data_IF_839858151521
#
_entry.id   IF_839858151521
#
_cell.length_a   1.000
_cell.length_b   1.000
_cell.length_c   1.000
_cell.angle_alpha   90.00
_cell.angle_beta   90.00
_cell.angle_gamma   90.00
#
_symmetry.space_group_name_H-M   'P 1'
#
loop_
_entity.id
_entity.type
_entity.pdbx_description
1 polymer ?
#
# COMPACT_ATOMS: atom_id res chain seq x y z
N UNK A 1 -1.74 -7.53 -16.91
CA UNK A 1 -1.28 -8.96 -16.77
C UNK A 1 -1.72 -10.33 -17.15
N UNK A 2 -0.95 -11.37 -17.24
CA UNK A 2 -1.39 -12.71 -17.99
C UNK A 2 -2.80 -13.06 -16.80
N UNK A 3 -3.68 -13.91 -16.92
CA UNK A 3 -4.27 -14.40 -15.98
C UNK A 3 -3.23 -15.48 -15.03
N UNK A 4 -3.77 -15.82 -14.00
CA UNK A 4 -3.20 -16.77 -12.85
C UNK A 4 -3.49 -18.18 -13.98
N UNK A 5 -2.37 -18.73 -13.95
CA UNK A 5 -1.60 -20.54 -14.41
C UNK A 5 -1.84 -20.51 -16.25
N UNK A 6 -1.17 -18.73 -16.70
CA UNK A 6 -0.56 -18.85 -17.98
C UNK A 6 0.70 -18.60 -17.70
N UNK A 7 1.52 -19.16 -18.25
CA UNK A 7 2.99 -18.95 -18.44
C UNK A 7 3.61 -17.76 -18.78
N UNK A 8 4.19 -16.95 -17.51
CA UNK A 8 4.55 -15.62 -17.92
C UNK A 8 5.84 -15.23 -18.69
N UNK A 9 5.30 -15.03 -19.94
CA UNK A 9 6.56 -15.06 -20.90
C UNK A 9 7.19 -13.37 -20.71
N UNK A 10 8.52 -13.68 -20.61
CA UNK A 10 9.20 -12.84 -19.94
C UNK A 10 9.55 -11.20 -20.85
N UNK A 11 8.44 -10.65 -20.29
CA UNK A 11 8.51 -9.50 -20.90
C UNK A 11 9.69 -8.31 -20.43
N UNK A 12 10.13 -7.16 -20.90
CA UNK A 12 10.94 -6.41 -20.86
C UNK A 12 10.42 -6.14 -19.11
N UNK A 13 11.40 -6.02 -18.32
CA UNK A 13 10.96 -4.72 -16.67
C UNK A 13 10.72 -3.82 -16.80
N UNK A 14 9.55 -3.91 -15.81
CA UNK A 14 8.43 -2.61 -16.25
C UNK A 14 8.74 -1.89 -14.63
N UNK A 15 9.48 -0.41 -14.44
CA UNK A 15 9.63 -0.08 -13.53
C UNK A 15 8.37 1.29 -13.32
N UNK A 16 8.12 1.38 -12.10
CA UNK A 16 6.57 2.37 -12.23
C UNK A 16 7.07 2.20 -10.13
N UNK A 17 6.23 3.88 -10.57
CA UNK A 17 6.07 4.73 -8.99
C UNK A 17 5.07 4.22 -8.21
N UNK A 18 5.06 4.22 -7.06
CA UNK A 18 3.63 4.54 -6.31
C UNK A 18 3.16 6.12 -6.55
N UNK A 19 2.09 6.30 -6.72
CA UNK A 19 1.57 7.74 -5.71
C UNK A 19 1.66 7.99 -4.73
N UNK A 20 2.22 9.08 -4.23
CA UNK A 20 2.29 9.52 -2.37
C UNK A 20 0.69 9.36 -1.86
N UNK A 21 -0.42 8.95 -2.46
CA UNK A 21 -1.73 8.12 -2.15
C UNK A 21 -1.72 6.80 -2.65
N UNK A 22 -1.01 6.48 -3.24
CA UNK A 22 -1.00 5.19 -3.81
C UNK A 22 -1.21 3.57 -2.51
N UNK A 23 -2.67 2.95 -2.80
CA UNK A 23 -2.85 2.12 -1.94
C UNK A 23 -2.29 0.63 -1.80
N UNK A 24 -1.84 -0.16 -0.69
CA UNK A 24 -1.31 -1.46 -1.25
C UNK A 24 -1.82 -2.63 -0.14
N UNK A 25 -2.53 -3.50 -0.70
CA UNK A 25 -3.20 -4.43 0.43
C UNK A 25 -2.16 -5.77 -0.09
N UNK A 26 -2.05 -6.23 1.03
CA UNK A 26 -0.93 -7.92 1.06
C UNK A 26 -2.39 -8.66 2.22
N UNK A 27 -2.15 -9.70 1.76
CA UNK A 27 -3.18 -10.72 2.93
C UNK A 27 -4.51 -10.51 3.36
N UNK A 28 -4.84 -9.61 2.69
CA UNK A 28 -6.62 -8.86 2.70
C UNK A 28 -6.48 -8.01 3.86
N UNK A 29 -5.74 -7.17 3.97
CA UNK A 29 -5.59 -5.73 4.71
C UNK A 29 -4.13 -5.06 4.14
N UNK A 30 -4.26 -3.39 4.25
CA UNK A 30 -4.17 -2.39 4.18
C UNK A 30 -2.12 -3.05 4.51
N UNK A 31 -1.60 -2.28 3.50
CA UNK A 31 0.07 -2.89 3.54
C UNK A 31 1.11 -1.69 3.35
N UNK A 32 1.92 -1.97 3.44
CA UNK A 32 3.39 -0.98 2.60
C UNK A 32 4.28 -1.96 1.96
N UNK A 33 4.77 -1.68 0.81
CA UNK A 33 6.14 -2.25 -0.38
C UNK A 33 6.73 -3.11 0.39
N UNK A 34 7.24 -2.65 1.91
CA UNK A 34 8.63 -3.47 2.17
C UNK A 34 7.60 -5.19 3.18
N UNK A 35 6.40 -4.78 3.10
CA UNK A 35 5.77 -5.89 3.70
C UNK A 35 5.29 -7.35 2.18
N UNK A 36 5.60 -6.80 1.47
CA UNK A 36 5.46 -7.52 -0.16
C UNK A 36 6.59 -8.24 0.15
N UNK A 37 6.95 -9.42 -0.29
CA UNK A 37 8.31 -10.27 -0.19
C UNK A 37 8.59 -10.11 -1.83
N UNK A 38 9.80 -10.26 -2.25
CA UNK A 38 10.53 -9.92 -3.57
C UNK A 38 9.69 -11.34 -4.58
N UNK A 39 9.31 -10.94 -5.52
CA UNK A 39 8.94 -12.21 -6.31
C UNK A 39 7.42 -12.62 -6.25
N UNK A 40 6.61 -11.74 -5.54
CA UNK A 40 5.33 -12.02 -5.10
C UNK A 40 4.85 -11.56 -6.62
N UNK A 41 3.58 -12.53 -6.91
CA UNK A 41 2.68 -11.96 -7.77
C UNK A 41 1.88 -10.82 -7.90
N UNK A 42 1.33 -10.20 -8.73
CA UNK A 42 0.74 -8.28 -7.91
C UNK A 42 -0.11 -8.02 -8.88
N UNK A 43 -1.11 -7.80 -8.43
CA UNK A 43 -2.65 -6.99 -9.38
C UNK A 43 -1.78 -5.62 -8.86
N UNK A 44 -2.11 -4.95 -10.39
CA UNK A 44 -1.49 -3.49 -10.18
C UNK A 44 -2.86 -2.62 -10.83
N UNK A 45 -3.36 -1.36 -10.45
CA UNK A 45 -3.91 -0.60 -11.03
C UNK A 45 -2.60 0.69 -11.29
N UNK A 46 -2.74 1.03 -12.67
CA UNK A 46 -1.92 1.96 -12.81
C UNK A 46 -2.73 3.37 -13.59
N UNK A 47 -2.35 4.51 -13.40
CA UNK A 47 -2.90 5.77 -13.77
C UNK A 47 -2.06 5.81 -15.03
N UNK A 48 -2.13 5.74 -16.29
CA UNK A 48 -1.43 6.05 -17.62
C UNK A 48 -1.86 7.89 -17.66
N UNK A 49 -0.67 8.94 -18.22
CA UNK A 49 -0.78 9.70 -18.64
C UNK A 49 -1.97 9.92 -20.38
N UNK A 50 -2.82 11.44 -20.19
CA UNK A 50 -3.45 10.99 -21.78
C UNK A 50 -2.13 10.82 -22.82
N UNK A 51 -2.39 10.99 -23.83
CA UNK A 51 -1.62 10.49 -24.75
C UNK A 51 -0.94 12.44 -25.76
N UNK A 52 -0.19 12.02 -25.44
CA UNK A 52 0.93 13.36 -25.24
C UNK A 52 1.18 13.95 -24.56
N UNK A 53 0.86 13.87 -23.04
CA UNK A 53 1.01 14.50 -21.65
C UNK A 53 2.18 14.22 -21.33
N UNK A 54 2.65 12.70 -21.49
CA UNK A 54 3.86 12.01 -21.09
C UNK A 54 5.25 12.86 -20.16
N UNK A 55 5.24 14.25 -20.49
CA UNK A 55 5.95 15.09 -20.42
C UNK A 55 6.04 15.96 -18.80
N UNK A 56 4.36 16.02 -18.74
CA UNK A 56 3.91 16.52 -17.42
C UNK A 56 4.02 15.69 -15.98
N UNK A 57 4.54 14.34 -16.30
CA UNK A 57 4.37 13.34 -15.46
C UNK A 57 6.50 13.60 -14.55
N UNK A 58 6.27 13.79 -13.20
CA UNK A 58 7.05 14.56 -12.70
C UNK A 58 8.32 12.71 -13.04
N UNK A 59 9.52 13.11 -13.49
CA UNK A 59 10.88 11.98 -13.50
C UNK A 59 10.79 11.34 -11.62
N UNK A 60 11.32 10.17 -12.16
CA UNK A 60 11.18 9.49 -10.90
C UNK A 60 13.27 10.00 -10.15
N UNK A 61 13.15 10.07 -9.43
CA UNK A 61 14.31 10.66 -8.64
C UNK A 61 15.70 10.11 -9.08
N UNK A 62 16.79 10.04 -9.33
CA UNK A 62 17.93 9.63 -9.67
C UNK A 62 17.24 8.65 -10.76
N UNK A 63 16.70 7.84 -11.77
CA UNK A 63 16.55 7.26 -12.99
C UNK A 63 16.90 7.59 -13.88
N UNK A 64 17.75 8.77 -14.07
CA UNK A 64 18.19 9.32 -15.17
C UNK A 64 18.69 8.19 -15.88
N UNK A 65 19.14 7.26 -16.16
CA UNK A 65 19.51 5.80 -16.83
C UNK A 65 18.70 5.31 -17.67
N UNK A 66 17.54 5.28 -17.26
CA UNK A 66 16.09 4.83 -17.18
C UNK A 66 15.03 5.21 -18.01
N UNK A 67 15.05 5.04 -19.34
CA UNK A 67 13.22 5.56 -19.99
C UNK A 67 12.11 4.88 -19.14
N UNK A 68 12.05 5.82 -17.92
CA UNK A 68 10.74 5.19 -17.27
C UNK A 68 9.66 5.17 -18.33
N UNK A 69 8.71 5.00 -19.29
CA UNK A 69 7.30 5.56 -19.33
C UNK A 69 6.72 5.09 -18.19
N UNK A 70 6.10 6.15 -16.99
CA UNK A 70 6.01 6.42 -16.05
C UNK A 70 4.48 5.68 -15.54
N UNK A 71 4.41 4.82 -15.67
CA UNK A 71 3.44 4.59 -15.14
C UNK A 71 3.27 4.94 -13.31
N UNK A 72 2.09 5.23 -13.29
CA UNK A 72 1.93 5.66 -11.54
C UNK A 72 1.27 4.15 -11.27
N UNK A 73 1.28 4.12 -10.03
CA UNK A 73 0.59 3.13 -9.44
C UNK A 73 -0.32 3.08 -8.67
N UNK A 74 -1.36 3.19 -8.74
CA UNK A 74 -2.68 3.71 -7.55
C UNK A 74 -2.74 2.83 -6.87
N UNK A 75 -2.90 1.89 -6.86
CA UNK A 75 -3.02 0.59 -6.06
C UNK A 75 -2.15 -0.88 -6.53
N UNK A 76 -1.73 -1.83 -5.27
CA UNK A 76 -0.90 -2.79 -5.80
C UNK A 76 -1.81 -3.83 -5.04
N UNK A 77 -2.36 -5.17 -5.32
CA UNK A 77 -2.99 -6.15 -4.33
C UNK A 77 -2.57 -7.57 -4.68
N UNK A 78 -1.99 -7.94 -3.58
CA UNK A 78 -1.42 -9.35 -3.85
C UNK A 78 -2.68 -10.30 -4.37
N UNK A 79 -2.35 -11.69 -4.80
CA UNK A 79 -3.32 -12.62 -5.42
C UNK A 79 -4.70 -12.77 -4.26
N UNK A 80 -4.23 -12.79 -3.19
CA UNK A 80 -5.16 -13.26 -1.74
C UNK A 80 -5.88 -11.46 -1.58
N UNK A 81 -5.67 -10.78 -1.40
CA UNK A 81 -6.27 -9.02 -1.59
C UNK A 81 -7.24 -9.32 -2.65
N UNK A 82 -6.61 -9.18 -4.06
CA UNK A 82 -7.54 -9.16 -5.13
C UNK A 82 -8.74 -10.11 -5.56
N UNK A 83 -8.65 -11.29 -5.50
CA UNK A 83 -9.85 -12.52 -4.91
C UNK A 83 -10.91 -12.19 -4.36
N UNK A 84 -10.42 -12.03 -2.68
CA UNK A 84 -11.13 -11.44 -1.72
C UNK A 84 -12.16 -10.14 -1.71
N UNK A 85 -11.38 -9.16 -2.39
CA UNK A 85 -12.47 -8.03 -2.70
C UNK A 85 -13.00 -8.24 -3.77
N UNK A 86 -13.29 -8.52 -4.70
CA UNK A 86 -13.69 -9.61 -5.93
C UNK A 86 -15.12 -10.36 -5.54
N UNK A 87 -15.08 -11.37 -4.23
CA UNK A 87 -15.64 -12.42 -3.44
C UNK A 87 -15.43 -13.45 -4.54
N UNK A 88 -14.36 -13.54 -5.01
CA UNK A 88 -14.03 -14.77 -5.72
C UNK A 88 -13.00 -15.65 -4.80
N UNK A 89 -13.39 -17.00 -4.75
CA UNK A 89 -12.65 -18.26 -3.79
C UNK A 89 -12.22 -18.65 -4.72
N UNK A 90 -11.32 -19.80 -4.45
CA UNK A 90 -10.90 -20.93 -5.26
C UNK A 90 -10.86 -22.27 -4.67
N UNK A 91 -11.44 -23.16 -5.29
CA UNK A 91 -12.12 -24.54 -4.91
C UNK A 91 -11.07 -25.81 -5.55
N UNK A 92 -10.40 -26.50 -4.81
CA UNK A 92 -9.19 -27.34 -4.69
C UNK A 92 -10.25 -28.62 -6.13
N UNK A 93 -9.78 -28.97 -7.05
CA UNK A 93 -9.92 -30.22 -7.93
C UNK A 93 -9.74 -31.08 -7.68
N UNK A 94 -8.58 -31.34 -8.11
CA UNK A 94 -6.99 -32.47 -7.53
C UNK A 94 -5.76 -31.86 -7.23
N UNK A 95 -4.95 -33.10 -6.81
CA UNK A 95 -3.54 -32.63 -6.26
C UNK A 95 -3.06 -33.70 -7.05
N UNK A 96 -1.60 -33.34 -7.15
CA UNK A 96 -0.62 -34.26 -7.45
C UNK A 96 0.38 -34.31 -6.59
N UNK A 97 0.45 -34.86 -5.81
CA UNK A 97 1.62 -35.02 -4.91
C UNK A 97 3.09 -35.29 -5.32
N UNK A 98 3.01 -36.21 -6.17
CA UNK A 98 4.05 -36.99 -6.97
C UNK A 98 5.07 -35.72 -7.61
N UNK A 99 4.12 -34.71 -8.36
CA UNK A 99 4.41 -33.63 -8.72
C UNK A 99 4.48 -32.57 -8.76
N UNK A 100 3.87 -32.21 -7.18
CA UNK A 100 3.91 -30.76 -6.70
C UNK A 100 3.05 -30.24 -7.43
N UNK A 101 1.64 -30.33 -7.65
CA UNK A 101 0.85 -29.47 -8.29
C UNK A 101 -0.72 -29.76 -8.44
N UNK A 102 -1.41 -28.91 -8.07
CA UNK A 102 -2.73 -27.94 -7.52
C UNK A 102 -3.31 -27.74 -8.81
N UNK A 103 -4.87 -28.42 -9.17
CA UNK A 103 -5.57 -28.02 -9.95
C UNK A 103 -6.63 -26.99 -9.22
N UNK A 104 -6.93 -25.95 -9.08
CA UNK A 104 -7.85 -25.17 -8.65
C UNK A 104 -8.77 -24.22 -9.73
N UNK A 105 -10.12 -24.21 -9.66
CA UNK A 105 -11.38 -23.58 -10.08
C UNK A 105 -11.97 -22.52 -9.51
N UNK A 106 -12.14 -21.06 -10.17
CA UNK A 106 -12.58 -20.19 -9.72
C UNK A 106 -13.86 -20.38 -9.17
N UNK A 107 -14.65 -20.00 -8.04
CA UNK A 107 -15.30 -20.26 -7.72
C UNK A 107 -16.30 -18.63 -6.75
N UNK A 108 -17.26 -18.29 -6.89
CA UNK A 108 -17.92 -17.16 -6.78
C UNK A 108 -18.77 -16.34 -8.06
N UNK A 109 -19.06 -14.76 -7.28
CA UNK A 109 -19.22 -13.88 -8.36
C UNK A 109 -18.72 -13.52 -9.89
N UNK A 110 -17.73 -13.59 -9.68
CA UNK A 110 -16.50 -13.36 -11.02
C UNK A 110 -16.93 -14.20 -11.67
N UNK A 111 -16.77 -15.71 -11.21
CA UNK A 111 -16.92 -17.05 -12.11
C UNK A 111 -17.87 -16.76 -13.61
N UNK A 112 -18.57 -15.67 -13.49
CA UNK A 112 -19.75 -16.08 -14.40
C UNK A 112 -19.30 -15.90 -16.12
N UNK A 113 -18.38 -15.25 -16.50
CA UNK A 113 -17.26 -15.32 -17.68
C UNK A 113 -16.81 -16.53 -18.19
N UNK A 114 -17.42 -17.86 -18.21
CA UNK A 114 -17.60 -19.02 -19.15
C UNK A 114 -16.10 -19.41 -19.13
N UNK A 115 -15.32 -19.69 -18.25
CA UNK A 115 -13.62 -19.67 -18.03
C UNK A 115 -13.76 -20.67 -16.66
N UNK A 116 -14.82 -21.92 -16.80
CA UNK A 116 -15.07 -23.12 -16.15
C UNK A 116 -13.35 -24.33 -16.08
N UNK A 117 -12.77 -23.72 -16.94
CA UNK A 117 -11.34 -24.41 -16.62
C UNK A 117 -10.81 -24.92 -15.49
N UNK A 118 -10.06 -25.80 -14.89
CA UNK A 118 -9.45 -26.04 -13.60
C UNK A 118 -7.10 -24.66 -14.33
N UNK A 119 -7.24 -24.28 -13.14
CA UNK A 119 -5.77 -24.00 -13.45
C UNK A 119 -5.07 -24.53 -12.79
N UNK A 120 -3.66 -24.80 -13.35
CA UNK A 120 -2.87 -26.16 -12.68
C UNK A 120 -1.90 -24.64 -12.31
N UNK A 121 -1.68 -24.69 -10.94
CA UNK A 121 -0.26 -24.65 -10.11
C UNK A 121 0.85 -25.40 -9.37
N UNK A 122 2.20 -24.85 -9.39
CA UNK A 122 3.00 -26.00 -9.10
C UNK A 122 2.99 -25.16 -7.72
N UNK A 123 3.15 -26.42 -6.80
CA UNK A 123 3.70 -26.85 -5.06
C UNK A 123 4.94 -26.86 -5.34
N UNK A 124 6.56 -26.08 -4.30
CA UNK A 124 7.36 -26.31 -3.97
C UNK A 124 7.67 -26.63 -2.56
N UNK A 125 8.83 -26.97 -2.83
CA UNK A 125 8.96 -27.22 -1.15
C UNK A 125 9.41 -25.64 -0.25
N UNK A 126 9.27 -24.45 -0.62
CA UNK A 126 8.82 -23.52 -0.44
C UNK A 126 7.59 -22.98 -0.12
N UNK A 127 6.64 -23.48 -0.34
CA UNK A 127 5.34 -23.27 -0.29
C UNK A 127 4.86 -23.60 0.80
N UNK A 128 4.39 -22.65 1.57
CA UNK A 128 3.54 -22.65 2.55
C UNK A 128 2.33 -22.49 2.42
N UNK A 129 1.71 -23.93 2.90
CA UNK A 129 0.13 -24.24 3.49
C UNK A 129 -0.50 -24.08 4.73
N UNK A 130 -1.07 -23.25 5.20
CA UNK A 130 -1.45 -22.83 6.24
C UNK A 130 -3.07 -24.00 6.52
N UNK A 131 -3.08 -24.76 7.84
CA UNK A 131 -4.55 -24.95 8.05
C UNK A 131 -4.64 -24.81 9.52
N UNK A 132 -5.31 -24.35 10.55
CA UNK A 132 -5.45 -24.05 11.48
C UNK A 132 -4.39 -23.30 12.50
N UNK A 133 -3.89 -22.23 11.68
CA UNK A 133 -2.40 -21.47 11.46
C UNK A 133 -1.34 -22.10 11.64
N UNK A 134 -1.09 -23.77 11.44
CA UNK A 134 -0.17 -24.52 11.35
C UNK A 134 -0.13 -24.56 9.88
N UNK A 135 1.29 -24.61 9.89
CA UNK A 135 1.95 -24.94 8.35
C UNK A 135 1.57 -26.82 8.48
N UNK A 136 1.34 -27.01 6.89
CA UNK A 136 0.98 -28.82 6.96
C UNK A 136 1.24 -28.89 5.56
N UNK A 137 1.69 -30.22 5.53
CA UNK A 137 1.75 -31.33 4.25
C UNK A 137 1.00 -30.88 3.31
N UNK A 138 1.57 -31.43 1.99
CA UNK A 138 0.53 -30.84 0.73
C UNK A 138 -0.67 -32.28 0.57
N UNK A 139 -0.52 -33.20 1.45
CA UNK A 139 -1.60 -34.40 1.56
C UNK A 139 -2.39 -33.71 2.56
N UNK A 140 -2.40 -32.86 2.99
CA UNK A 140 -3.35 -32.21 3.57
C UNK A 140 -4.84 -31.62 3.14
N UNK A 141 -4.29 -31.60 1.65
CA UNK A 141 -5.03 -30.48 0.74
C UNK A 141 -6.03 -31.70 0.53
N UNK A 142 -7.48 -31.67 0.27
CA UNK A 142 -8.28 -32.60 0.18
C UNK A 142 -9.41 -31.62 -1.25
N UNK A 143 -9.63 -32.33 -2.22
CA UNK A 143 -10.41 -31.95 -3.32
C UNK A 143 -11.74 -31.31 -2.64
N UNK A 144 -12.25 -29.94 -3.40
CA UNK A 144 -13.79 -29.80 -2.98
C UNK A 144 -13.04 -28.30 -1.55
N UNK A 145 -12.06 -28.57 -0.95
CA UNK A 145 -11.43 -27.63 -0.22
C UNK A 145 -11.39 -25.66 -0.96
N UNK A 146 -12.04 -24.72 -0.32
CA UNK A 146 -12.41 -23.41 -0.43
C UNK A 146 -10.78 -23.34 -0.30
N UNK A 147 -9.48 -22.35 -1.04
CA UNK A 147 -8.81 -21.92 -0.58
C UNK A 147 -8.75 -20.32 -1.27
N UNK A 148 -7.13 -19.91 -0.46
CA UNK A 148 -6.96 -18.53 -0.98
C UNK A 148 -5.15 -18.66 -1.13
N UNK A 149 -4.81 -18.05 -2.00
CA UNK A 149 -3.45 -18.59 -2.26
C UNK A 149 -3.26 -16.76 -2.62
N UNK A 150 -1.28 -16.69 -2.32
CA UNK A 150 -0.55 -16.34 -3.45
C UNK A 150 0.71 -16.68 -4.15
N UNK A 151 0.66 -16.57 -5.08
CA UNK A 151 1.43 -16.62 -6.30
C UNK A 151 2.54 -16.36 -5.91
N UNK A 152 3.87 -16.61 -5.92
CA UNK A 152 5.31 -16.24 -6.28
C UNK A 152 6.72 -16.40 -7.37
N UNK A 153 6.90 -15.68 -8.12
CA UNK A 153 8.07 -16.33 -8.99
C UNK A 153 9.22 -17.54 -8.26
N UNK A 154 9.18 -18.30 -8.95
CA UNK A 154 10.11 -19.57 -8.49
C UNK A 154 11.20 -19.48 -9.13
N UNK A 155 12.13 -19.16 -7.56
CA UNK A 155 13.36 -19.19 -7.64
C UNK A 155 14.33 -19.82 -8.34
N UNK A 156 14.61 -20.23 -9.86
CA UNK A 156 15.05 -21.28 -9.99
C UNK A 156 14.76 -21.00 -11.96
N UNK A 157 15.68 -21.77 -12.46
CA UNK A 157 16.38 -21.34 -14.14
C UNK A 157 14.88 -21.93 -14.64
N UNK A 158 14.00 -22.89 -14.09
CA UNK A 158 12.78 -23.00 -14.99
C UNK A 158 11.56 -21.43 -15.76
N UNK A 159 11.76 -21.77 -16.80
CA UNK A 159 10.46 -21.16 -17.54
C UNK A 159 9.55 -20.49 -16.61
N UNK A 160 10.06 -19.20 -16.14
CA UNK A 160 9.24 -17.62 -15.84
C UNK A 160 7.62 -18.62 -15.78
N UNK A 161 7.25 -19.28 -14.62
CA UNK A 161 6.39 -20.13 -13.94
C UNK A 161 5.99 -19.34 -12.79
N UNK A 162 4.70 -19.04 -12.19
CA UNK A 162 4.56 -18.81 -10.88
C UNK A 162 3.91 -19.87 -9.90
N UNK A 163 4.53 -20.58 -9.16
CA UNK A 163 4.28 -21.35 -8.56
C UNK A 163 3.71 -20.56 -6.88
N UNK A 164 2.55 -21.41 -6.25
CA UNK A 164 2.17 -20.80 -5.11
C UNK A 164 2.91 -21.10 -4.10
N UNK A 165 3.21 -19.29 -3.64
CA UNK A 165 4.47 -19.61 -2.68
C UNK A 165 3.60 -19.17 -1.17
N UNK A 166 2.28 -19.24 -0.95
CA UNK A 166 1.28 -19.32 0.25
C UNK A 166 -0.19 -20.24 0.03
N UNK A 167 -0.41 -20.92 0.57
CA UNK A 167 -2.17 -21.39 0.26
C UNK A 167 -2.59 -21.34 1.86
N UNK A 168 -3.84 -20.81 1.99
CA UNK A 168 -4.69 -21.10 3.22
C UNK A 168 -6.05 -22.14 3.17
N UNK A 169 -6.14 -22.66 3.97
CA UNK A 169 -7.07 -23.82 3.63
C UNK A 169 -8.31 -23.83 4.22
N UNK A 170 -8.13 -22.76 5.58
CA UNK A 170 -9.28 -22.86 6.01
C UNK A 170 -9.81 -21.03 6.31
N UNK A 171 -10.95 -20.48 6.69
CA UNK A 171 -10.74 -19.57 7.31
C UNK A 171 -10.29 -18.67 8.50
N UNK A 172 -9.61 -19.53 9.39
CA UNK A 172 -9.41 -19.26 10.74
C UNK A 172 -7.53 -18.95 9.99
N UNK A 173 -6.98 -19.38 9.38
CA UNK A 173 -5.90 -19.32 8.80
C UNK A 173 -5.52 -18.10 7.91
N UNK A 174 -6.57 -17.70 7.34
CA UNK A 174 -6.94 -16.81 6.25
C UNK A 174 -7.02 -15.47 7.35
N UNK A 175 -7.94 -15.03 8.32
CA UNK A 175 -8.49 -14.07 9.05
C UNK A 175 -7.01 -14.10 9.96
N UNK A 176 -6.37 -14.83 10.32
CA UNK A 176 -4.98 -14.98 10.96
C UNK A 176 -4.06 -14.30 10.53
N UNK A 177 -4.00 -14.45 8.97
CA UNK A 177 -3.25 -13.82 8.25
C UNK A 177 -3.22 -12.12 7.75
N UNK A 178 -4.55 -12.03 7.33
CA UNK A 178 -4.97 -10.95 7.46
C UNK A 178 -4.85 -9.71 8.69
N UNK A 179 -4.91 -10.55 9.95
CA UNK A 179 -5.04 -10.00 11.45
C UNK A 179 -3.95 -9.30 11.44
N UNK A 180 -2.33 -10.50 11.17
CA UNK A 180 -1.01 -10.34 11.04
C UNK A 180 -0.80 -9.07 10.61
N UNK A 181 -1.03 -9.25 9.09
CA UNK A 181 -1.15 -7.53 8.40
C UNK A 181 -1.35 -6.66 8.74
N UNK A 182 -2.41 -6.79 9.31
CA UNK A 182 -3.71 -5.14 9.52
C UNK A 182 -2.15 -4.93 11.01
N UNK A 183 -2.11 -5.74 11.73
CA UNK A 183 -1.54 -5.44 12.91
C UNK A 183 -0.09 -4.48 12.74
N UNK A 184 0.51 -5.32 11.54
CA UNK A 184 1.77 -4.70 10.89
C UNK A 184 1.81 -3.06 10.44
N UNK A 185 0.67 -2.92 9.72
CA UNK A 185 0.33 -1.83 9.04
C UNK A 185 -0.20 -0.64 10.11
N UNK A 186 -1.08 -1.02 10.87
CA UNK A 186 -1.53 -0.23 11.84
C UNK A 186 -0.06 0.44 13.13
N UNK A 187 0.70 -0.53 13.17
CA UNK A 187 1.75 -0.05 14.42
C UNK A 187 3.13 1.09 13.05
N UNK A 188 3.32 0.32 11.86
CA UNK A 188 3.83 1.19 11.28
C UNK A 188 3.55 2.21 10.73
N UNK A 189 1.68 2.99 10.35
CA UNK A 189 1.60 4.25 10.42
C UNK A 189 1.28 4.88 11.56
N UNK A 190 1.07 4.63 12.87
CA UNK A 190 1.33 5.22 13.76
C UNK A 190 2.36 5.60 14.13
N UNK A 191 3.37 4.62 14.10
CA UNK A 191 5.06 5.18 14.14
C UNK A 191 5.23 6.47 12.81
N UNK A 192 4.66 6.32 11.85
CA UNK A 192 4.97 7.21 10.86
C UNK A 192 4.28 8.50 10.88
N UNK A 193 2.81 8.33 11.60
CA UNK A 193 2.28 9.44 11.17
C UNK A 193 1.12 9.23 10.29
N UNK A 194 -0.53 9.51 9.89
CA UNK A 194 -0.81 9.25 8.79
C UNK A 194 -0.80 10.39 7.63
N UNK A 195 -0.30 9.92 6.37
CA UNK A 195 -0.55 10.87 5.51
C UNK A 195 -1.29 11.94 4.86
N UNK A 196 -1.64 13.54 4.81
CA UNK A 196 -2.32 14.61 4.49
C UNK A 196 -2.43 15.38 3.42
N UNK A 197 -2.67 15.68 2.81
CA UNK A 197 -2.18 16.88 2.26
C UNK A 197 -3.15 18.42 2.92
N UNK A 198 -2.44 19.19 2.47
CA UNK A 198 -3.12 20.55 2.91
C UNK A 198 -3.87 21.11 1.69
N UNK A 199 -4.83 21.30 2.00
CA UNK A 199 -5.97 22.13 1.17
C UNK A 199 -5.75 23.31 1.12
N UNK A 200 -6.23 23.82 2.41
CA UNK A 200 -5.91 25.15 2.44
C UNK A 200 -5.09 25.96 3.35
N UNK A 201 -4.58 27.08 3.83
CA UNK A 201 -4.41 27.97 5.14
C UNK A 201 -4.52 28.92 4.70
N UNK A 202 -5.12 29.41 6.03
CA UNK A 202 -5.30 30.95 6.37
C UNK A 202 -4.76 31.15 7.71
N UNK A 203 -3.82 32.55 7.03
CA UNK A 203 -3.06 33.34 8.00
C UNK A 203 -3.71 34.28 9.23
N UNK A 204 -3.16 34.08 10.06
CA UNK A 204 -3.84 35.74 10.76
C UNK A 204 -2.55 36.62 11.17
N UNK A 205 -3.39 37.95 11.42
CA UNK A 205 -1.92 38.95 11.32
C UNK A 205 -0.85 38.86 12.60
N UNK A 206 -1.57 38.55 13.69
CA UNK A 206 -0.85 38.15 14.74
C UNK A 206 -0.03 36.85 14.80
N UNK A 207 0.32 36.07 13.80
CA UNK A 207 0.83 34.88 13.81
C UNK A 207 -0.30 33.66 14.43
N UNK A 208 0.26 32.59 13.06
CA UNK A 208 -0.39 31.03 13.29
C UNK A 208 -1.81 31.08 12.52
N UNK A 209 -2.90 30.71 12.50
CA UNK A 209 -4.01 30.28 11.55
C UNK A 209 -4.63 28.87 11.19
N UNK A 210 -4.86 28.84 10.21
CA UNK A 210 -5.98 27.57 10.22
C UNK A 210 -5.91 27.09 9.25
N UNK A 211 -5.53 25.48 9.15
CA UNK A 211 -4.81 24.92 8.35
C UNK A 211 -5.95 23.45 8.29
N UNK A 212 -6.59 23.70 6.92
CA UNK A 212 -7.22 22.05 6.44
C UNK A 212 -6.74 21.06 5.48
N UNK A 213 -6.58 19.82 6.46
CA UNK A 213 -6.32 19.01 5.86
C UNK A 213 -7.15 17.81 5.12
N UNK A 214 -6.70 17.13 4.13
CA UNK A 214 -7.34 15.95 3.42
C UNK A 214 -6.64 14.91 3.99
N UNK A 215 -6.94 13.82 4.74
CA UNK A 215 -6.22 12.38 4.73
C UNK A 215 -6.12 11.72 4.01
N UNK A 216 -5.27 10.96 3.45
CA UNK A 216 -4.93 9.90 2.57
C UNK A 216 -5.99 8.87 3.09
N UNK A 217 -6.26 8.64 2.03
CA UNK A 217 -6.79 6.97 1.89
C UNK A 217 -6.43 5.69 1.69
N UNK A 218 -7.12 4.21 2.02
CA UNK A 218 -6.22 3.31 2.09
C UNK A 218 -5.84 3.09 3.02
N UNK A 219 -5.87 3.50 4.43
CA UNK A 219 -4.74 2.74 5.63
C UNK A 219 -6.16 2.24 6.44
N UNK A 220 -6.08 1.55 7.69
CA UNK A 220 -6.78 0.58 8.14
C UNK A 220 -7.94 1.80 8.96
N UNK A 221 -8.86 1.81 9.31
CA UNK A 221 -10.27 1.85 9.56
C UNK A 221 -9.73 2.36 10.71
N UNK A 222 -9.13 1.77 11.83
CA UNK A 222 -8.99 1.95 13.20
C UNK A 222 -7.92 3.12 13.60
N UNK A 223 -7.33 3.38 12.71
CA UNK A 223 -6.57 4.91 12.64
C UNK A 223 -7.28 6.26 12.88
N UNK A 224 -8.33 6.19 11.20
CA UNK A 224 -8.66 7.69 11.03
C UNK A 224 -9.74 6.98 12.86
N UNK A 225 -10.57 5.90 13.30
CA UNK A 225 -11.48 6.14 14.36
C UNK A 225 -10.83 6.66 15.73
N UNK A 226 -9.35 6.19 16.05
CA UNK A 226 -8.42 6.82 16.70
C UNK A 226 -8.50 8.04 16.65
N UNK A 227 -8.37 8.95 15.65
CA UNK A 227 -7.98 10.13 15.37
C UNK A 227 -9.32 10.70 16.18
N UNK A 228 -10.37 10.61 15.33
CA UNK A 228 -11.58 11.05 15.70
C UNK A 228 -11.75 10.75 17.17
N UNK A 229 -11.35 9.92 17.84
CA UNK A 229 -11.97 9.96 19.48
C UNK A 229 -10.95 10.34 19.84
N UNK A 230 -9.94 11.13 19.62
CA UNK A 230 -8.73 12.02 20.52
C UNK A 230 -9.18 13.48 19.90
N UNK A 231 -9.44 13.98 19.16
CA UNK A 231 -9.71 14.76 18.16
C UNK A 231 -10.23 16.28 19.30
N UNK A 232 -10.35 15.90 20.59
CA UNK A 232 -10.52 17.17 22.04
C UNK A 232 -8.91 17.85 22.78
N UNK A 233 -8.10 16.71 21.99
CA UNK A 233 -6.41 17.28 22.48
C UNK A 233 -5.93 17.51 21.15
N UNK A 234 -6.28 17.76 20.26
CA UNK A 234 -5.80 18.53 19.01
C UNK A 234 -4.80 17.23 18.43
N UNK A 235 -4.57 17.41 17.55
CA UNK A 235 -3.52 16.99 15.97
C UNK A 235 -2.00 17.30 16.10
N UNK A 236 -1.09 16.37 16.23
CA UNK A 236 0.01 16.72 15.74
C UNK A 236 0.53 16.77 14.17
N UNK A 237 0.50 17.65 13.79
CA UNK A 237 0.86 18.05 12.18
C UNK A 237 2.28 18.17 12.19
N UNK A 238 2.47 16.76 10.64
CA UNK A 238 4.42 17.13 11.02
C UNK A 238 4.33 17.62 9.39
N UNK A 239 5.32 18.77 9.37
CA UNK A 239 6.15 19.50 7.99
C UNK A 239 7.61 19.75 8.65
N UNK A 240 8.23 18.78 7.38
CA UNK A 240 9.65 18.80 7.61
C UNK A 240 10.39 19.99 6.20
N UNK A 241 10.38 21.22 6.38
CA UNK A 241 11.08 22.12 6.17
C UNK A 241 12.69 22.22 6.18
N UNK A 242 13.14 22.13 7.06
CA UNK A 242 14.37 21.98 7.50
C UNK A 242 15.29 20.83 7.36
N UNK A 243 14.94 19.55 6.43
CA UNK A 243 15.34 18.31 6.57
C UNK A 243 16.65 18.39 6.22
N UNK A 244 17.74 19.31 5.38
CA UNK A 244 18.62 19.27 4.93
C UNK A 244 19.51 19.82 6.15
N UNK A 245 19.54 19.97 7.25
CA UNK A 245 20.74 20.41 8.22
C UNK A 245 19.98 19.69 9.56
N UNK A 246 19.52 19.00 9.88
CA UNK A 246 19.60 18.19 11.27
C UNK A 246 19.76 16.50 10.76
N UNK A 247 20.73 16.33 11.67
CA UNK A 247 21.22 15.17 11.65
C UNK A 247 20.25 14.07 12.15
N UNK A 248 19.13 14.58 13.03
CA UNK A 248 17.80 14.09 13.56
C UNK A 248 16.71 14.14 12.75
N UNK A 249 16.33 13.24 11.42
CA UNK A 249 15.07 13.52 10.59
C UNK A 249 13.89 13.59 11.49
N UNK A 250 13.50 14.35 12.25
CA UNK A 250 12.92 14.36 13.07
C UNK A 250 11.68 15.75 12.19
N UNK A 251 10.35 15.32 11.61
CA UNK A 251 9.36 16.52 11.29
C UNK A 251 9.08 17.50 12.25
N UNK A 252 9.74 18.83 12.08
CA UNK A 252 8.95 19.96 12.64
C UNK A 252 7.77 19.89 13.09
N UNK A 253 7.07 19.71 14.49
CA UNK A 253 5.63 19.85 14.16
C UNK A 253 4.88 20.87 15.29
N UNK A 254 3.60 20.83 14.79
CA UNK A 254 2.98 21.94 15.91
C UNK A 254 1.49 21.37 16.55
N UNK A 255 1.05 21.41 17.29
CA UNK A 255 -0.39 21.05 17.61
C UNK A 255 -1.59 21.55 17.38
N UNK A 256 -2.06 21.22 16.66
CA UNK A 256 -3.26 22.22 16.02
C UNK A 256 -4.57 21.86 16.56
N UNK A 257 -5.78 22.41 16.94
CA UNK A 257 -6.99 22.40 17.81
C UNK A 257 -7.74 22.26 16.94
N UNK A 258 -8.38 20.97 16.90
CA UNK A 258 -9.36 20.60 15.93
C UNK A 258 -10.82 21.52 15.83
N UNK A 259 -11.00 22.24 14.56
CA UNK A 259 -11.97 23.06 14.76
C UNK A 259 -13.35 22.01 13.83
N UNK A 260 -13.20 21.63 12.83
CA UNK A 260 -14.06 21.29 12.25
C UNK A 260 -13.57 19.54 11.73
N UNK A 261 -14.44 18.45 11.40
CA UNK A 261 -14.37 17.23 11.52
C UNK A 261 -15.45 16.86 10.14
N UNK A 262 -15.07 16.75 8.88
CA UNK A 262 -16.07 16.45 8.30
C UNK A 262 -15.55 14.59 7.49
N UNK A 263 -16.40 14.14 6.60
CA UNK A 263 -16.36 12.93 6.06
C UNK A 263 -17.38 12.97 5.08
N UNK A 264 -16.87 12.72 3.99
CA UNK A 264 -17.50 12.35 2.76
C UNK A 264 -17.57 11.06 2.00
N UNK A 265 -18.78 10.68 1.56
CA UNK A 265 -19.29 9.05 1.43
C UNK A 265 -18.89 8.85 0.14
N UNK A 266 -18.32 9.97 -1.24
CA UNK A 266 -17.56 9.68 -2.24
C UNK A 266 -16.31 10.29 -2.33
N UNK A 267 -15.38 10.13 -1.67
CA UNK A 267 -13.80 10.75 -2.05
C UNK A 267 -13.24 10.12 -3.28
N UNK A 268 -12.53 11.56 -3.64
CA UNK A 268 -12.13 11.35 -5.11
C UNK A 268 -10.58 10.28 -4.75
N UNK A 269 -10.05 10.13 -5.72
CA UNK A 269 -9.16 9.27 -5.02
C UNK A 269 -8.17 9.24 -5.03
N UNK A 270 -7.28 8.29 -3.96
CA UNK A 270 -6.49 8.67 -2.75
C UNK A 270 -7.39 9.66 -1.54
N UNK A 271 -8.13 9.84 -1.45
CA UNK A 271 -8.66 10.51 -0.05
C UNK A 271 -9.26 9.59 0.49
N UNK A 272 -9.26 9.24 2.09
CA UNK A 272 -10.24 8.89 2.86
C UNK A 272 -11.86 9.28 2.97
N UNK A 273 -12.11 10.58 2.04
CA UNK A 273 -13.01 11.49 2.05
C UNK A 273 -13.06 12.18 4.29
N UNK A 274 -11.84 12.25 4.53
CA UNK A 274 -11.81 12.43 6.04
C UNK A 274 -10.98 13.93 5.46
N UNK A 275 -12.13 15.12 5.92
CA UNK A 275 -10.85 16.49 6.19
C UNK A 275 -11.56 17.25 7.55
N UNK A 276 -9.90 17.69 7.42
CA UNK A 276 -10.10 18.46 8.78
C UNK A 276 -9.57 19.25 9.35
N UNK A 277 -10.03 20.57 9.78
CA UNK A 277 -9.83 21.99 9.83
C UNK A 277 -8.80 21.94 11.44
N UNK A 278 -7.56 22.62 11.31
CA UNK A 278 -6.95 22.93 12.60
C UNK A 278 -6.61 24.28 12.79
N UNK A 279 -6.63 25.10 13.91
CA UNK A 279 -6.15 25.64 14.63
C UNK A 279 -4.94 25.79 15.33
N UNK A 280 -3.37 26.95 14.65
CA UNK A 280 -2.12 26.62 15.24
C UNK A 280 -2.28 28.24 16.01
N UNK A 281 -1.57 28.14 16.72
CA UNK A 281 -0.96 28.97 17.38
C UNK A 281 0.55 30.17 16.46
N UNK A 282 1.10 29.26 15.63
CA UNK A 282 2.07 29.04 14.88
C UNK A 282 2.22 28.34 13.94
N UNK A 283 2.30 29.03 12.49
CA UNK A 283 2.29 28.02 11.12
C UNK A 283 3.92 27.92 11.17
N UNK A 284 4.17 26.37 10.86
CA UNK A 284 5.60 26.09 10.09
C UNK A 284 5.70 26.56 8.89
N UNK A 285 6.85 27.18 8.57
CA UNK A 285 6.30 27.47 6.97
C UNK A 285 6.36 26.15 5.68
N UNK A 286 6.50 24.98 6.34
CA UNK A 286 6.39 24.08 5.46
C UNK A 286 4.09 23.65 5.00
N UNK A 287 3.32 24.17 5.84
CA UNK A 287 2.27 24.34 6.00
C UNK A 287 1.69 25.63 4.88
N UNK A 288 1.44 25.18 3.70
CA UNK A 288 1.07 25.50 2.39
C UNK A 288 0.23 24.18 1.60
N UNK A 289 -0.57 25.04 0.57
CA UNK A 289 -1.53 24.06 0.01
C UNK A 289 -0.77 23.00 -0.74
N UNK A 290 -1.10 22.30 -0.78
CA UNK A 290 -0.94 20.62 -2.12
C UNK A 290 0.54 20.07 -1.06
N UNK A 291 0.80 20.79 0.02
CA UNK A 291 2.07 20.13 0.50
C UNK A 291 1.60 18.87 1.40
N UNK A 292 2.15 17.68 1.72
CA UNK A 292 1.78 16.44 2.21
C UNK A 292 2.37 16.74 3.59
N UNK A 293 1.66 16.49 4.32
CA UNK A 293 2.08 16.56 5.80
C UNK A 293 1.92 15.05 6.19
N UNK A 294 2.44 14.97 7.99
CA UNK A 294 2.11 13.88 8.73
C UNK A 294 1.45 14.37 9.57
N UNK A 295 -0.23 13.38 9.46
CA UNK A 295 -0.78 14.09 11.62
C UNK A 295 -0.64 12.91 12.13
N UNK A 296 -0.92 12.95 13.45
CA UNK A 296 -0.98 12.29 14.72
C UNK A 296 -1.71 12.27 16.06
N UNK A 297 -2.33 11.40 16.46
CA UNK A 297 -2.74 11.60 17.93
C UNK A 297 -1.93 12.05 18.89
N UNK A 298 -2.27 12.69 19.90
CA UNK A 298 -1.06 13.28 21.14
C UNK A 298 -0.59 11.97 21.77
N UNK A 299 -0.94 10.28 21.40
CA UNK A 299 -0.51 9.14 22.07
C UNK A 299 0.30 8.45 21.08
N UNK A 300 0.54 9.16 20.09
CA UNK A 300 1.22 8.01 19.00
C UNK A 300 2.94 8.81 19.01
N UNK A 301 3.35 7.85 19.35
CA UNK A 301 4.83 7.47 19.57
C UNK A 301 5.97 8.08 18.09
N UNK A 302 6.32 9.77 17.71
CA UNK A 302 6.96 10.14 16.62
C UNK A 302 8.14 8.64 16.71
N UNK A 303 8.59 7.77 15.24
CA UNK A 303 9.80 8.12 15.31
C UNK A 303 10.30 8.23 13.68
N UNK A 304 11.97 8.03 13.48
CA UNK A 304 12.05 8.65 12.38
C UNK A 304 11.53 8.35 10.93
N UNK A 305 11.70 9.65 10.17
CA UNK A 305 10.69 9.48 8.76
C UNK A 305 11.64 8.64 8.12
N UNK A 306 11.29 7.56 7.02
CA UNK A 306 12.00 7.26 5.95
C UNK A 306 12.61 8.00 5.24
N UNK A 307 13.72 7.38 4.44
CA UNK A 307 14.53 8.54 3.82
C UNK A 307 14.00 8.63 2.22
N UNK A 308 13.33 8.09 2.03
CA UNK A 308 12.18 8.28 0.64
C UNK A 308 10.93 9.37 0.63
N UNK A 309 10.77 9.74 2.46
CA UNK A 309 9.57 10.90 2.63
C UNK A 309 10.42 12.46 3.11
N UNK A 310 11.57 12.23 3.54
CA UNK A 310 12.20 13.08 3.19
C UNK A 310 12.22 14.63 2.73
N UNK A 311 11.79 14.29 1.24
CA UNK A 311 12.36 15.04 0.22
C UNK A 311 10.78 15.20 -0.04
N UNK A 312 10.05 16.45 -0.53
CA UNK A 312 9.10 16.71 -0.93
C UNK A 312 8.72 17.62 -1.79
N UNK A 313 9.81 18.15 -2.47
CA UNK A 313 10.03 18.46 -3.79
C UNK A 313 10.88 17.97 -5.07
N UNK A 314 10.69 18.02 -6.02
CA UNK A 314 11.64 17.57 -7.00
C UNK A 314 12.81 18.51 -7.03
N UNK A 315 12.39 19.97 -6.62
CA UNK A 315 13.33 20.93 -6.72
C UNK A 315 14.37 20.73 -5.49
N UNK A 316 13.74 19.95 -4.19
CA UNK A 316 14.74 19.91 -3.18
C UNK A 316 15.41 18.18 -2.86
N UNK A 317 14.88 17.18 -4.07
CA UNK A 317 15.62 16.16 -4.56
C UNK A 317 16.79 16.47 -5.17
N UNK A 318 16.53 17.56 -6.16
CA UNK A 318 17.94 17.85 -7.24
C UNK A 318 18.50 18.84 -6.50
N UNK A 319 18.47 19.63 -5.21
CA UNK A 319 19.48 20.70 -4.91
C UNK A 319 20.26 19.41 -3.47
N UNK A 320 19.55 18.47 -3.01
CA UNK A 320 20.05 17.35 -2.29
C UNK A 320 21.19 16.63 -3.28
N UNK A 321 20.79 16.05 -4.30
CA UNK A 321 22.37 15.62 -5.23
C UNK A 321 23.01 16.80 -6.06
N UNK A 322 22.86 17.79 -6.21
CA UNK A 322 24.13 18.54 -6.20
C UNK A 322 24.61 19.07 -5.05
N UNK A 323 24.57 18.70 -4.05
CA UNK A 323 25.18 19.01 -2.37
C UNK A 323 25.90 18.02 -2.07
N UNK A 324 25.55 16.77 -2.81
CA UNK A 324 26.22 15.86 -1.98
C UNK A 324 25.57 14.84 -1.12
N UNK A 325 24.31 15.17 -0.75
CA UNK A 325 23.92 14.86 0.55
C UNK A 325 23.03 13.80 0.44
N UNK A 326 23.19 12.47 1.20
CA UNK A 326 22.02 11.76 0.95
C UNK A 326 20.87 11.71 0.98
#
# INVERSE_FOLDING_TARGET
GNPPGDRYQSGPLHYFAMLPFGMIWYNGAPAELRDIPLGTHIHGYFLLPPEGEEKTIPAIPNMETYHVKYNHAVSLEDDFSFYQKRGQNWKVVSVDEIKGKINLTPEGKSAKDGINKPYTFDIDQVSKIWKSRKLVDLKEISPGTIVNFNLGWAQGWRDNEYSVSELWLDEESRAFATELQRKKHVRYQKQRWLPAWIDHVENFDYGGGVVTLTLFGGMDKSLYDELKATQEKGFGVGASDKTLRTWFHRADKKIGQVLDWKETGNPPLGSSGIQVRLKFTELLDGYRPGRIVRVKCHDWIFVTMPPEERFKSLEELKRSAIMGLP
#
